data_IF_513709237506
#
_entry.id   IF_513709237506
#
_cell.length_a   1.000
_cell.length_b   1.000
_cell.length_c   1.000
_cell.angle_alpha   90.00
_cell.angle_beta   90.00
_cell.angle_gamma   90.00
#
_symmetry.space_group_name_H-M   'P 1'
#
loop_
_entity.id
_entity.type
_entity.pdbx_description
1 polymer ?
#
# COMPACT_ATOMS: atom_id res chain seq x y z
N UNK A 1 25.72 -0.37 8.96
CA UNK A 1 26.13 -1.08 7.48
C UNK A 1 27.80 -1.95 8.16
N UNK A 2 27.55 -2.79 7.88
CA UNK A 2 28.67 -3.83 7.88
C UNK A 2 29.89 -3.51 6.93
N UNK A 3 31.01 -2.72 7.87
CA UNK A 3 31.75 -1.98 7.16
C UNK A 3 32.72 -2.86 5.98
N UNK A 4 32.85 -4.60 6.78
CA UNK A 4 33.58 -5.47 5.67
C UNK A 4 33.12 -5.58 4.66
N UNK A 5 31.93 -4.74 4.35
CA UNK A 5 31.14 -5.54 2.67
C UNK A 5 31.18 -4.26 1.80
N UNK A 6 31.75 -2.83 2.13
CA UNK A 6 31.47 -1.82 1.85
C UNK A 6 32.90 -1.91 0.63
N UNK A 7 33.07 -1.90 -0.37
CA UNK A 7 33.62 -1.87 -1.48
C UNK A 7 34.18 -0.35 -1.84
N UNK A 8 33.60 0.29 -1.22
CA UNK A 8 34.47 1.80 -1.25
C UNK A 8 33.10 3.22 -0.76
N UNK A 9 33.74 3.90 -0.70
CA UNK A 9 33.10 4.89 -0.21
C UNK A 9 33.67 6.41 -0.66
N UNK A 10 32.20 7.29 -0.91
CA UNK A 10 32.16 8.83 -1.85
C UNK A 10 32.12 9.75 -0.95
N UNK A 11 33.21 10.18 -0.91
CA UNK A 11 32.58 11.56 0.05
C UNK A 11 31.52 12.76 -0.35
N UNK A 12 30.79 12.97 0.07
CA UNK A 12 29.89 14.86 -0.67
C UNK A 12 29.18 14.93 0.25
N UNK A 13 29.12 16.29 -0.10
CA UNK A 13 28.70 17.86 0.30
C UNK A 13 27.23 17.93 0.04
N UNK A 14 27.10 16.91 -0.84
CA UNK A 14 25.28 17.19 -1.20
C UNK A 14 24.61 16.25 -0.28
N UNK A 15 23.71 16.82 0.18
CA UNK A 15 22.40 16.55 0.98
C UNK A 15 21.39 14.90 0.53
N UNK A 16 21.34 14.08 1.08
CA UNK A 16 19.98 13.06 0.89
C UNK A 16 19.17 13.72 -0.55
N UNK A 17 18.25 13.61 -1.48
CA UNK A 17 17.59 13.93 -2.18
C UNK A 17 16.18 14.16 -0.94
N UNK A 18 15.22 14.57 -1.68
CA UNK A 18 14.23 15.25 -0.57
C UNK A 18 12.87 14.68 -1.70
N UNK A 19 11.86 14.37 -0.85
CA UNK A 19 10.47 13.51 -1.40
C UNK A 19 9.75 14.65 -0.89
N UNK A 20 8.78 15.51 -1.27
CA UNK A 20 8.10 15.95 -0.17
C UNK A 20 6.89 15.24 -0.44
N UNK A 21 5.88 15.61 0.58
CA UNK A 21 4.65 15.10 0.83
C UNK A 21 3.69 15.40 -0.35
N UNK A 22 3.50 14.65 -1.09
CA UNK A 22 1.79 14.61 -2.08
C UNK A 22 0.95 15.60 -1.63
N UNK A 23 0.11 16.47 -2.10
CA UNK A 23 -0.57 17.43 -1.91
C UNK A 23 -1.88 16.49 -1.92
N UNK A 24 -2.74 16.23 -0.73
CA UNK A 24 -3.59 15.38 -0.58
C UNK A 24 -5.24 16.14 -1.02
N UNK A 25 -5.59 15.26 -1.70
CA UNK A 25 -7.09 15.61 -2.57
C UNK A 25 -8.30 15.03 -1.74
N UNK A 26 -9.61 14.80 -2.01
CA UNK A 26 -10.80 14.94 -1.35
C UNK A 26 -10.96 13.79 -1.64
N UNK A 27 -10.52 12.72 -2.59
CA UNK A 27 -10.86 11.27 -3.03
C UNK A 27 -9.68 10.74 -2.09
N UNK A 28 -8.80 11.24 -2.17
CA UNK A 28 -7.54 10.36 -1.16
C UNK A 28 -8.15 10.31 0.21
N UNK A 29 -8.78 11.82 1.02
CA UNK A 29 -9.31 11.66 2.45
C UNK A 29 -10.43 10.38 2.52
N UNK A 30 -11.57 10.59 1.50
CA UNK A 30 -12.35 9.52 1.78
C UNK A 30 -12.13 8.74 1.70
N UNK A 31 -11.11 8.11 0.88
CA UNK A 31 -10.45 6.77 0.86
C UNK A 31 -9.53 6.28 2.01
N UNK A 32 -8.93 7.16 2.75
CA UNK A 32 -8.17 7.21 3.95
C UNK A 32 -8.89 6.99 5.54
N UNK A 33 -10.46 7.80 5.28
CA UNK A 33 -11.57 7.46 6.30
C UNK A 33 -12.19 5.85 6.27
N UNK A 34 -11.88 5.39 5.03
CA UNK A 34 -12.50 3.91 4.80
C UNK A 34 -11.20 2.78 5.35
N UNK A 35 -10.46 3.26 4.81
CA UNK A 35 -9.23 2.66 5.06
C UNK A 35 -8.62 2.58 6.32
N UNK A 36 -8.54 3.59 7.20
CA UNK A 36 -8.19 3.59 8.67
C UNK A 36 -9.37 2.65 9.39
N UNK A 37 -10.06 2.95 8.92
CA UNK A 37 -11.98 2.04 9.97
C UNK A 37 -11.25 0.50 10.16
N UNK A 38 -10.35 0.16 8.91
CA UNK A 38 -10.00 -1.74 8.62
C UNK A 38 -9.01 -1.93 9.75
N UNK A 39 -8.02 -0.46 10.29
CA UNK A 39 -6.75 -0.76 11.28
C UNK A 39 -7.07 -0.60 12.56
N UNK A 40 -6.53 -1.95 13.57
CA UNK A 40 -7.28 -1.90 14.86
C UNK A 40 -5.80 -1.12 15.30
N UNK A 41 -6.42 -0.80 16.54
CA UNK A 41 -4.93 -0.39 17.59
C UNK A 41 -4.11 -1.57 17.73
N UNK A 42 -2.82 -1.83 17.72
CA UNK A 42 -1.96 -2.14 18.09
C UNK A 42 -1.50 -2.58 16.97
N UNK A 43 -1.72 -2.38 15.42
CA UNK A 43 -1.31 -3.01 14.09
C UNK A 43 -0.17 -2.52 13.76
N UNK A 44 0.81 -3.29 13.04
CA UNK A 44 2.01 -3.57 12.23
C UNK A 44 1.54 -2.78 10.83
N UNK A 45 2.52 -1.97 10.64
CA UNK A 45 1.93 -1.19 9.43
C UNK A 45 3.35 -0.74 8.26
N UNK A 46 2.57 -1.54 7.13
CA UNK A 46 3.43 -1.49 5.40
C UNK A 46 2.59 -0.51 4.47
N UNK A 47 3.35 1.24 4.81
CA UNK A 47 2.64 1.83 3.74
C UNK A 47 3.66 1.97 2.40
N UNK A 48 2.87 2.10 1.37
CA UNK A 48 3.58 2.40 -0.05
C UNK A 48 3.56 3.73 -0.43
N UNK A 49 4.23 4.17 -1.35
CA UNK A 49 4.51 6.34 -1.69
C UNK A 49 3.20 6.35 -2.75
N UNK A 50 2.34 7.46 -2.51
CA UNK A 50 1.91 8.34 -3.24
C UNK A 50 0.97 9.04 -2.45
N UNK A 51 0.29 10.11 -3.11
CA UNK A 51 -0.80 10.56 -2.04
C UNK A 51 -1.62 10.00 -1.43
N UNK A 52 -2.37 9.16 -1.84
CA UNK A 52 -3.01 7.84 -1.05
C UNK A 52 -2.83 7.64 0.36
N UNK A 53 -1.61 6.77 0.42
CA UNK A 53 -0.48 6.11 1.32
C UNK A 53 0.13 7.40 2.61
N UNK A 54 0.32 8.35 1.61
CA UNK A 54 0.43 9.62 2.62
C UNK A 54 -1.05 9.93 3.28
N UNK A 55 -2.07 10.72 2.95
CA UNK A 55 -2.81 10.48 3.42
C UNK A 55 -3.61 9.19 4.76
N UNK A 56 -3.55 8.79 4.24
CA UNK A 56 -3.89 6.98 5.28
C UNK A 56 -3.26 7.26 6.06
N UNK A 57 -1.81 7.24 6.22
CA UNK A 57 -0.51 7.65 6.88
C UNK A 57 -0.93 8.51 8.02
N UNK A 58 -1.28 9.92 7.66
CA UNK A 58 -1.82 10.62 8.60
C UNK A 58 -2.77 10.76 9.69
N UNK A 59 -3.76 10.04 8.96
CA UNK A 59 -5.22 9.78 9.43
C UNK A 59 -5.38 8.64 10.94
N UNK A 60 -3.71 7.84 10.58
CA UNK A 60 -3.51 6.74 11.51
C UNK A 60 -3.16 7.16 13.33
N UNK A 61 -3.20 8.66 13.13
CA UNK A 61 -2.86 9.79 14.00
C UNK A 61 -4.22 9.25 15.28
N UNK A 62 -5.39 8.76 14.60
CA UNK A 62 -6.07 8.13 15.11
C UNK A 62 -6.88 6.52 16.02
N UNK A 63 -4.87 6.14 15.72
CA UNK A 63 -4.99 4.63 16.08
C UNK A 63 -3.46 4.56 17.06
N UNK A 64 -3.70 3.47 17.89
CA UNK A 64 -2.55 3.27 19.09
C UNK A 64 -1.94 2.71 18.68
N UNK A 65 -0.64 2.13 19.86
CA UNK A 65 0.00 1.17 19.80
C UNK A 65 0.51 0.75 18.17
N UNK A 66 0.70 1.54 17.92
CA UNK A 66 1.26 0.89 16.24
C UNK A 66 2.67 0.47 16.06
N UNK A 67 3.10 -0.03 15.62
CA UNK A 67 4.25 -1.11 14.56
C UNK A 67 4.40 -0.91 13.49
N UNK A 68 5.62 -0.64 12.93
CA UNK A 68 6.15 -0.72 11.81
C UNK A 68 7.17 -1.36 11.60
N UNK A 69 6.90 -2.12 9.94
CA UNK A 69 7.63 -3.28 9.41
C UNK A 69 7.42 -3.15 8.06
N UNK A 70 8.06 -2.28 7.18
CA UNK A 70 7.63 -1.55 5.74
C UNK A 70 8.54 -1.45 5.12
N UNK A 71 8.49 -1.66 3.55
CA UNK A 71 10.02 -1.76 2.56
C UNK A 71 10.63 -0.31 2.77
N UNK A 72 9.46 1.03 2.75
CA UNK A 72 9.85 2.33 2.79
C UNK A 72 9.58 2.78 4.36
N UNK A 73 10.04 3.72 4.72
CA UNK A 73 10.35 4.47 5.94
C UNK A 73 9.61 5.86 5.51
N UNK A 74 8.92 6.53 5.40
CA UNK A 74 7.55 7.93 5.59
C UNK A 74 7.33 8.79 5.95
N UNK A 75 7.42 10.15 5.86
CA UNK A 75 6.98 11.11 6.58
C UNK A 75 5.77 11.04 7.68
N UNK A 76 4.49 10.08 7.05
CA UNK A 76 3.44 9.80 8.10
C UNK A 76 4.57 9.21 9.12
N UNK A 77 4.74 8.33 8.58
CA UNK A 77 5.50 7.09 9.98
C UNK A 77 6.26 8.05 10.78
N UNK A 78 7.48 8.88 10.48
CA UNK A 78 7.90 9.97 11.41
C UNK A 78 7.14 10.47 12.64
N UNK A 79 6.05 11.09 11.76
CA UNK A 79 4.68 11.90 12.31
C UNK A 79 4.24 10.85 13.29
N UNK A 80 3.84 9.93 13.02
CA UNK A 80 3.24 8.46 14.05
C UNK A 80 3.91 8.48 15.18
N UNK A 81 5.68 8.28 14.87
CA UNK A 81 6.23 8.07 15.79
C UNK A 81 6.48 9.05 16.87
N UNK A 82 6.38 10.57 16.23
CA UNK A 82 6.92 11.84 17.08
C UNK A 82 5.57 12.10 17.93
N UNK A 83 4.41 11.42 17.06
CA UNK A 83 3.15 11.44 18.06
C UNK A 83 2.83 10.56 19.73
N UNK A 84 3.57 9.54 19.27
CA UNK A 84 3.47 8.87 19.94
C UNK A 84 2.43 7.29 19.67
N UNK A 85 2.13 7.87 19.04
CA UNK A 85 1.04 6.19 18.01
C UNK A 85 1.61 5.41 17.55
N UNK A 86 2.76 5.48 17.44
CA UNK A 86 4.14 3.94 17.31
C UNK A 86 4.83 3.68 18.13
N UNK A 87 4.43 2.87 18.73
CA UNK A 87 4.92 2.28 20.40
C UNK A 87 6.24 1.12 19.84
N UNK A 88 6.10 0.23 18.70
CA UNK A 88 6.34 -0.93 18.05
C UNK A 88 6.28 -1.86 19.23
N UNK A 89 5.49 -1.90 20.50
CA UNK A 89 5.37 -2.73 21.58
C UNK A 89 4.82 -3.89 21.18
N UNK A 90 3.62 -3.95 19.99
CA UNK A 90 2.37 -5.25 19.62
C UNK A 90 2.92 -6.19 18.75
N UNK A 91 4.12 -6.01 18.19
CA UNK A 91 4.59 -6.51 16.30
C UNK A 91 4.76 -7.83 16.67
N UNK A 92 5.24 -8.56 17.86
CA UNK A 92 5.66 -9.72 18.28
C UNK A 92 6.77 -10.46 17.58
N UNK A 93 7.66 -9.34 16.50
CA UNK A 93 8.33 -9.39 16.07
C UNK A 93 9.38 -8.47 15.99
N UNK A 94 10.77 -8.28 16.35
CA UNK A 94 11.32 -6.87 16.32
C UNK A 94 10.81 -5.69 17.30
N UNK A 95 10.12 -6.41 18.18
CA UNK A 95 9.32 -5.27 19.60
C UNK A 95 10.33 -3.87 19.41
N UNK A 96 9.56 -2.55 19.51
CA UNK A 96 10.17 -1.86 20.17
C UNK A 96 11.22 -1.07 18.85
N UNK A 97 11.17 -2.16 17.46
CA UNK A 97 11.67 -1.30 16.80
C UNK A 97 11.20 -1.16 15.61
N UNK A 98 11.25 -0.27 14.85
CA UNK A 98 10.34 0.44 13.56
C UNK A 98 11.29 -0.11 12.06
N UNK A 99 11.30 -1.00 11.71
CA UNK A 99 11.77 -1.67 10.34
C UNK A 99 11.79 -1.23 9.37
N UNK A 100 12.22 -0.97 8.67
CA UNK A 100 12.48 -0.24 7.10
C UNK A 100 13.59 -0.90 6.20
N UNK A 101 13.36 -1.12 4.84
CA UNK A 101 14.55 -0.74 3.60
C UNK A 101 15.18 -0.60 3.37
N UNK A 102 14.27 1.48 2.80
CA UNK A 102 15.01 2.47 2.13
C UNK A 102 14.46 3.27 2.72
N UNK A 103 14.29 5.04 2.75
CA UNK A 103 13.43 5.86 3.28
C UNK A 103 13.40 6.86 1.91
N UNK A 104 12.48 7.78 2.14
CA UNK A 104 12.34 8.95 0.94
C UNK A 104 11.07 10.03 1.96
N UNK A 105 12.11 11.28 2.19
CA UNK A 105 11.05 12.17 2.82
C UNK A 105 12.22 13.58 2.90
N UNK A 106 11.75 13.96 3.57
CA UNK A 106 12.15 15.60 3.60
C UNK A 106 13.50 15.13 4.56
N UNK A 107 14.11 16.58 4.58
CA UNK A 107 15.35 16.59 5.61
C UNK A 107 15.30 16.08 7.25
N UNK A 108 13.91 16.94 7.37
CA UNK A 108 13.35 16.67 9.22
C UNK A 108 13.22 15.58 9.03
N UNK A 109 12.74 14.58 8.37
CA UNK A 109 12.43 13.24 8.49
C UNK A 109 14.35 12.11 8.11
N UNK A 110 15.00 12.78 7.50
CA UNK A 110 16.50 12.18 7.32
C UNK A 110 17.26 12.55 9.10
N UNK A 111 16.68 13.80 9.65
CA UNK A 111 17.57 14.03 10.45
C UNK A 111 17.11 13.45 12.09
N UNK A 112 15.86 12.74 11.55
CA UNK A 112 15.10 12.51 12.81
C UNK A 112 15.21 10.76 13.02
N UNK A 113 15.98 9.98 11.73
CA UNK A 113 16.09 8.86 12.05
C UNK A 113 17.72 8.70 12.28
N UNK A 114 18.34 9.78 11.88
CA UNK A 114 20.29 10.04 12.44
C UNK A 114 20.33 9.58 14.00
N UNK A 115 21.12 8.13 13.83
CA UNK A 115 21.33 8.02 15.40
C UNK A 115 19.55 7.66 16.24
N UNK A 116 18.74 7.27 15.45
CA UNK A 116 17.72 7.03 16.56
C UNK A 116 18.07 5.31 16.85
N UNK A 117 17.57 5.02 18.18
CA UNK A 117 17.45 3.52 18.21
C UNK A 117 16.55 2.67 17.92
N UNK A 118 15.63 3.45 18.02
CA UNK A 118 13.84 2.77 17.99
C UNK A 118 13.64 2.67 15.81
N UNK A 119 14.69 2.83 15.50
CA UNK A 119 14.74 2.76 14.03
C UNK A 119 15.93 2.29 13.25
N UNK A 120 15.71 0.63 12.38
CA UNK A 120 16.21 -0.36 12.51
C UNK A 120 16.28 -0.07 10.38
N UNK A 121 17.65 0.33 10.02
CA UNK A 121 17.37 -0.32 8.21
C UNK A 121 17.92 -1.84 8.20
N UNK A 122 17.32 -2.39 7.38
CA UNK A 122 17.55 -3.52 7.01
C UNK A 122 17.70 -3.92 5.34
N UNK A 123 18.31 -4.93 5.03
CA UNK A 123 18.13 -5.29 3.50
C UNK A 123 16.79 -5.44 3.34
N UNK A 124 16.46 -5.57 1.84
CA UNK A 124 15.60 -5.93 1.34
C UNK A 124 15.27 -7.31 1.59
N UNK A 125 16.30 -8.24 1.12
CA UNK A 125 16.00 -9.64 1.34
C UNK A 125 15.27 -9.96 2.43
N UNK A 126 15.76 -9.40 3.49
CA UNK A 126 15.34 -9.52 4.87
C UNK A 126 13.44 -8.28 5.00
N UNK A 127 13.28 -7.41 4.27
CA UNK A 127 12.46 -6.83 4.85
C UNK A 127 11.46 -7.34 3.72
N UNK A 128 11.29 -7.19 2.87
CA UNK A 128 10.76 -7.81 1.83
C UNK A 128 10.33 -9.84 1.65
N UNK A 129 10.55 -10.07 2.86
CA UNK A 129 10.14 -11.92 2.69
C UNK A 129 9.21 -11.92 3.60
N UNK A 130 8.17 -12.34 2.81
CA UNK A 130 6.78 -12.71 3.31
C UNK A 130 6.69 -13.86 4.50
N UNK A 131 7.77 -14.35 4.85
CA UNK A 131 7.57 -14.97 6.39
C UNK A 131 8.12 -14.46 7.07
N UNK A 132 9.03 -13.28 6.84
CA UNK A 132 9.22 -12.01 7.63
C UNK A 132 8.12 -11.41 8.58
N UNK A 133 7.51 -10.84 7.24
CA UNK A 133 6.49 -9.83 7.59
C UNK A 133 5.37 -10.44 8.42
N UNK A 134 4.85 -11.68 8.28
CA UNK A 134 4.06 -12.93 8.60
C UNK A 134 4.29 -12.83 10.03
N UNK A 135 5.64 -12.68 10.43
CA UNK A 135 5.53 -12.90 12.30
C UNK A 135 5.56 -11.55 12.83
N UNK A 136 4.85 -10.69 12.23
CA UNK A 136 4.52 -9.24 12.97
C UNK A 136 3.09 -9.56 13.33
N UNK A 137 2.23 -9.29 14.20
CA UNK A 137 1.08 -9.56 14.39
C UNK A 137 -0.15 -8.50 13.94
N UNK A 138 -0.99 -8.68 13.22
CA UNK A 138 -2.00 -7.42 12.92
C UNK A 138 -1.12 -6.94 11.64
N UNK A 139 -0.68 -7.58 11.11
CA UNK A 139 0.37 -6.37 9.91
C UNK A 139 -0.36 -6.16 8.88
N UNK A 140 -0.82 -4.86 8.63
CA UNK A 140 -1.51 -4.27 7.67
C UNK A 140 -0.98 -3.71 6.63
N UNK A 141 -0.78 -4.20 5.58
CA UNK A 141 -0.23 -3.82 4.51
C UNK A 141 -1.12 -2.92 3.29
N UNK A 142 -1.21 -1.58 3.20
CA UNK A 142 -1.57 -0.48 2.70
C UNK A 142 -0.95 -0.77 1.35
N UNK A 143 -1.36 -0.42 0.11
CA UNK A 143 -0.59 -0.36 -1.39
C UNK A 143 -1.36 -0.04 -2.48
N UNK A 144 -0.89 1.12 -2.96
CA UNK A 144 -1.79 1.85 -4.44
C UNK A 144 -1.49 0.81 -5.47
N UNK A 145 -2.93 1.12 -6.34
CA UNK A 145 -2.85 0.72 -7.79
C UNK A 145 -3.45 1.50 -8.75
N UNK A 146 -2.64 1.31 -10.04
CA UNK A 146 -3.02 2.29 -11.48
C UNK A 146 -4.19 1.10 -11.66
N UNK A 147 -4.92 0.05 -11.62
CA UNK A 147 -5.86 -0.07 -12.36
C UNK A 147 -6.19 -1.48 -11.71
N UNK A 148 -7.91 -1.92 -11.35
CA UNK A 148 -8.56 -3.48 -11.16
C UNK A 148 -9.18 -3.89 -12.02
N UNK A 149 -9.20 -5.20 -12.61
CA UNK A 149 -10.12 -5.73 -13.16
C UNK A 149 -11.02 -6.31 -12.33
N UNK A 150 -12.56 -7.20 -13.27
CA UNK A 150 -13.44 -7.72 -12.82
C UNK A 150 -13.08 -8.74 -12.10
N UNK A 151 -11.96 -9.38 -12.69
CA UNK A 151 -11.41 -10.65 -12.25
C UNK A 151 -10.55 -10.71 -10.51
N UNK A 152 -10.47 -9.04 -10.00
CA UNK A 152 -9.76 -8.96 -9.11
C UNK A 152 -8.45 -8.91 -9.13
N UNK A 153 -7.70 -8.97 -10.24
CA UNK A 153 -6.12 -8.95 -10.75
C UNK A 153 -5.77 -7.10 -10.45
N UNK A 154 -4.86 -7.30 -10.22
CA UNK A 154 -3.96 -5.79 -9.67
C UNK A 154 -2.79 -5.43 -10.73
N UNK A 155 -3.21 -4.12 -11.42
CA UNK A 155 -1.84 -3.68 -12.37
C UNK A 155 -1.53 -2.35 -10.84
N UNK A 156 -0.34 -2.27 -10.72
CA UNK A 156 0.13 -1.30 -9.80
C UNK A 156 1.92 -0.62 -10.47
N UNK A 157 2.27 -1.23 -11.27
CA UNK A 157 3.38 -0.85 -11.95
C UNK A 157 3.72 -0.35 -13.18
N UNK A 158 2.82 -0.58 -14.25
CA UNK A 158 2.69 -0.76 -15.55
C UNK A 158 1.10 -0.61 -16.04
N UNK A 159 0.65 0.17 -17.36
CA UNK A 159 -0.62 0.16 -17.92
C UNK A 159 0.04 -0.25 -19.21
N UNK A 160 -0.69 -1.37 -20.21
CA UNK A 160 -0.15 -1.36 -21.18
C UNK A 160 1.36 -1.92 -21.49
N UNK A 161 1.78 -1.63 -22.43
CA UNK A 161 3.31 -1.53 -22.67
C UNK A 161 4.48 -0.53 -21.41
N UNK A 162 3.58 0.49 -21.00
CA UNK A 162 4.44 1.84 -20.15
C UNK A 162 4.41 1.23 -18.94
N UNK A 163 5.77 0.60 -18.63
CA UNK A 163 6.14 0.91 -17.24
C UNK A 163 6.20 1.96 -16.58
N UNK A 164 6.10 2.03 -15.18
CA UNK A 164 5.61 3.65 -14.41
C UNK A 164 6.27 3.71 -13.42
N UNK A 165 6.96 2.20 -12.99
CA UNK A 165 8.06 1.79 -11.25
C UNK A 165 8.09 0.49 -11.55
N UNK A 166 9.35 0.03 -10.91
CA UNK A 166 9.89 -1.25 -10.33
C UNK A 166 8.60 -2.04 -10.09
N UNK A 167 8.65 -3.15 -10.29
CA UNK A 167 7.28 -3.89 -9.43
C UNK A 167 7.84 -4.11 -7.77
N UNK A 168 8.56 -3.55 -7.13
CA UNK A 168 9.05 -3.45 -5.27
C UNK A 168 8.10 -4.90 -4.37
N UNK A 169 8.00 -4.35 -3.55
CA UNK A 169 7.38 -5.35 -2.55
C UNK A 169 6.40 -5.50 -2.42
N UNK A 170 5.66 -4.67 -3.19
CA UNK A 170 3.62 -5.14 -2.90
C UNK A 170 3.72 -6.16 -2.71
N UNK A 171 3.54 -7.67 -3.95
CA UNK A 171 3.38 -9.14 -3.79
C UNK A 171 3.93 -9.48 -2.28
N UNK A 172 5.35 -9.58 -1.68
CA UNK A 172 5.43 -10.20 -0.20
C UNK A 172 4.59 -9.56 0.67
N UNK A 173 4.38 -8.00 0.74
CA UNK A 173 3.48 -7.41 1.82
C UNK A 173 2.22 -8.21 1.66
N UNK A 174 1.62 -8.38 0.20
CA UNK A 174 0.53 -8.40 0.58
C UNK A 174 0.24 -10.18 0.71
N UNK A 175 1.14 -10.88 0.46
CA UNK A 175 1.28 -12.33 1.06
C UNK A 175 1.65 -12.54 2.58
N UNK A 176 2.63 -11.53 3.09
CA UNK A 176 2.89 -11.51 4.25
C UNK A 176 1.80 -10.86 5.29
N UNK A 177 1.07 -10.55 4.88
CA UNK A 177 -0.11 -9.39 5.91
C UNK A 177 -1.06 -10.63 5.94
N UNK A 178 -1.03 -11.08 4.55
CA UNK A 178 -2.53 -12.43 4.93
C UNK A 178 -1.79 -13.42 6.03
N UNK A 179 -0.64 -14.13 6.45
CA UNK A 179 -0.31 -14.91 6.79
C UNK A 179 0.46 -14.62 8.02
N UNK A 180 0.19 -13.46 8.48
CA UNK A 180 0.16 -12.74 10.05
C UNK A 180 -1.05 -13.16 10.51
N UNK A 181 -0.99 -13.01 11.68
CA UNK A 181 -2.15 -13.57 12.79
C UNK A 181 -2.56 -11.85 13.00
N UNK A 182 -4.13 -11.90 12.71
CA UNK A 182 -5.16 -10.89 12.18
C UNK A 182 -4.90 -9.74 11.48
N UNK A 183 -3.41 -10.25 10.35
CA UNK A 183 -3.29 -9.00 9.35
C UNK A 183 -4.10 -8.97 7.94
N UNK A 184 -4.08 -8.15 7.54
CA UNK A 184 -4.66 -7.64 6.48
C UNK A 184 -4.04 -6.93 5.12
N UNK A 185 -4.39 -7.52 3.84
CA UNK A 185 -3.84 -6.52 2.84
C UNK A 185 -4.64 -5.44 2.21
N UNK A 186 -4.60 -4.71 2.14
CA UNK A 186 -5.38 -3.67 1.53
C UNK A 186 -4.72 -2.84 0.22
N UNK A 187 -5.57 -2.98 -1.10
CA UNK A 187 -5.53 -2.19 -2.41
C UNK A 187 -6.15 -1.20 -2.44
N UNK A 188 -5.55 0.05 -2.11
CA UNK A 188 -5.87 1.44 -1.92
C UNK A 188 -5.93 2.09 -3.39
N UNK A 189 -7.30 2.39 -4.02
CA UNK A 189 -7.23 3.33 -5.12
C UNK A 189 -8.40 4.13 -6.02
N UNK A 190 -8.25 5.20 -6.18
CA UNK A 190 -9.34 5.91 -6.69
C UNK A 190 -9.67 5.19 -7.83
N UNK A 191 -11.25 5.34 -7.29
CA UNK A 191 -11.80 4.45 -8.42
C UNK A 191 -12.23 5.01 -10.14
N UNK A 192 -11.46 5.86 -10.01
CA UNK A 192 -11.41 6.65 -11.68
C UNK A 192 -10.73 7.90 -11.55
N UNK A 193 -9.91 8.81 -12.97
CA UNK A 193 -9.37 10.09 -13.10
C UNK A 193 -9.77 10.32 -14.41
N UNK A 194 -8.97 11.60 -14.19
CA UNK A 194 -9.50 12.54 -15.42
C UNK A 194 -8.48 12.98 -16.75
N UNK A 195 -8.59 12.10 -17.61
CA UNK A 195 -7.71 12.19 -18.90
C UNK A 195 -8.05 13.31 -19.93
N UNK A 196 -7.77 13.75 -20.53
CA UNK A 196 -8.24 14.87 -21.19
C UNK A 196 -9.64 15.51 -21.71
N UNK A 197 -9.78 15.86 -20.27
CA UNK A 197 -10.93 16.40 -19.80
C UNK A 197 -12.40 14.92 -19.70
N UNK A 198 -11.78 14.05 -19.79
CA UNK A 198 -12.73 13.03 -19.71
C UNK A 198 -12.80 11.98 -18.47
N UNK A 199 -13.07 11.71 -17.74
CA UNK A 199 -13.67 10.23 -16.96
C UNK A 199 -13.57 9.35 -17.35
N UNK A 200 -12.52 8.44 -16.73
CA UNK A 200 -11.85 7.11 -17.03
C UNK A 200 -11.83 6.51 -15.67
N UNK A 201 -12.54 5.04 -16.05
CA UNK A 201 -12.51 4.17 -14.57
C UNK A 201 -11.16 3.51 -14.53
N UNK A 202 -10.65 3.59 -13.47
CA UNK A 202 -9.44 2.53 -12.88
C UNK A 202 -10.19 0.82 -12.55
N UNK A 203 -11.23 0.66 -12.73
CA UNK A 203 -12.30 -0.93 -12.34
C UNK A 203 -12.68 -0.72 -14.34
N UNK A 204 -11.82 -2.14 -14.37
CA UNK A 204 -12.71 -2.55 -16.04
C UNK A 204 -12.79 -3.75 -15.75
N UNK A 205 -13.37 -4.66 -16.82
CA UNK A 205 -13.99 -6.22 -16.88
C UNK A 205 -12.37 -6.59 -16.69
N UNK A 206 -11.38 -5.66 -18.02
CA UNK A 206 -10.22 -6.52 -18.32
C UNK A 206 -9.07 -5.53 -18.52
N UNK A 207 -7.67 -5.82 -18.34
CA UNK A 207 -6.99 -4.88 -18.66
C UNK A 207 -6.27 -4.67 -19.71
N UNK A 208 -6.18 -3.75 -20.00
CA UNK A 208 -5.55 -3.36 -21.41
C UNK A 208 -4.92 -4.52 -22.10
N UNK A 209 -4.50 -4.83 -23.68
CA UNK A 209 -3.12 -5.76 -23.84
C UNK A 209 -1.78 -5.02 -23.56
N UNK A 210 -1.28 -6.01 -23.05
CA UNK A 210 0.20 -5.92 -21.99
C UNK A 210 0.60 -5.48 -21.01
N UNK A 211 -0.22 -4.96 -20.00
CA UNK A 211 -0.42 -4.69 -18.72
C UNK A 211 -0.28 -6.05 -17.79
N UNK A 212 1.03 -5.95 -17.23
CA UNK A 212 1.27 -6.70 -16.81
C UNK A 212 0.41 -7.05 -15.19
N UNK A 213 -0.03 -8.09 -14.58
CA UNK A 213 -0.16 -8.17 -13.24
C UNK A 213 0.43 -7.99 -12.08
N UNK A 214 0.81 -7.11 -11.15
CA UNK A 214 1.33 -7.20 -10.19
C UNK A 214 1.15 -7.84 -9.24
N UNK A 215 -0.20 -7.79 -8.53
CA UNK A 215 -0.89 -8.74 -7.60
C UNK A 215 -1.76 -9.80 -8.76
N UNK A 216 -1.79 -11.03 -8.74
CA UNK A 216 -2.77 -11.84 -9.21
C UNK A 216 -4.10 -12.29 -8.25
N UNK A 217 -5.20 -12.24 -8.53
CA UNK A 217 -6.84 -12.44 -8.34
C UNK A 217 -6.47 -13.35 -6.51
N UNK A 218 -5.87 -14.40 -6.57
CA UNK A 218 -5.87 -15.56 -5.61
C UNK A 218 -5.01 -15.24 -4.58
N UNK A 219 -3.96 -13.70 -4.60
CA UNK A 219 -3.26 -12.59 -3.21
C UNK A 219 -3.97 -11.71 -3.09
N UNK A 220 -5.02 -11.25 -3.89
CA UNK A 220 -5.79 -9.97 -3.54
C UNK A 220 -6.82 -10.74 -2.40
N UNK A 221 -7.03 -9.21 -1.71
CA UNK A 221 -7.93 -9.77 -0.22
C UNK A 221 -8.57 -8.61 -0.23
N UNK A 222 -8.19 -7.28 0.22
CA UNK A 222 -9.02 -5.93 0.68
C UNK A 222 -9.04 -5.41 -1.31
N UNK A 223 -9.79 -4.65 -1.31
CA UNK A 223 -9.85 -3.50 -2.51
C UNK A 223 -10.63 -2.31 -1.71
N UNK A 224 -10.16 -1.01 -1.66
CA UNK A 224 -10.37 0.17 -1.25
C UNK A 224 -10.56 1.26 -2.45
N UNK A 225 -11.81 1.79 -2.59
CA UNK A 225 -11.44 2.86 -3.47
C UNK A 225 -13.00 4.06 -2.61
N UNK A 226 -13.03 4.97 -2.88
CA UNK A 226 -14.27 6.24 -2.49
C UNK A 226 -15.13 5.74 -2.04
N UNK A 227 -15.86 4.38 -2.52
CA UNK A 227 -16.90 4.11 -2.77
C UNK A 227 -17.06 3.07 -1.55
N UNK A 228 -16.22 2.46 -0.96
CA UNK A 228 -15.97 1.27 0.13
C UNK A 228 -14.76 0.91 0.48
N UNK A 229 -15.18 -0.77 1.01
CA UNK A 229 -14.05 -1.44 1.27
C UNK A 229 -14.80 -2.62 1.01
N UNK A 230 -14.15 -3.69 0.16
CA UNK A 230 -14.79 -5.07 0.07
C UNK A 230 -13.40 -5.88 -0.05
N UNK A 231 -13.53 -6.92 0.68
CA UNK A 231 -12.98 -8.27 0.88
C UNK A 231 -13.61 -9.18 -0.08
N UNK A 232 -12.36 -9.82 -1.13
CA UNK A 232 -12.47 -10.56 -2.30
C UNK A 232 -12.11 -11.94 -1.54
N UNK A 233 -11.62 -12.35 -0.66
CA UNK A 233 -11.65 -13.10 0.24
C UNK A 233 -13.01 -14.37 0.10
N UNK A 234 -12.54 -15.76 0.17
CA UNK A 234 -13.97 -16.58 0.00
C UNK A 234 -15.23 -16.05 -0.94
N UNK A 235 -15.42 -15.03 -1.58
CA UNK A 235 -16.28 -15.14 -2.48
C UNK A 235 -16.33 -15.61 -4.14
N UNK A 236 -17.42 -15.63 -4.46
CA UNK A 236 -17.19 -16.86 -6.13
C UNK A 236 -17.06 -15.19 -7.02
N UNK A 237 -17.03 -16.27 -8.38
CA UNK A 237 -16.79 -15.31 -9.06
C UNK A 237 -18.07 -14.47 -9.67
N UNK A 238 -18.57 -14.81 -9.49
CA UNK A 238 -20.16 -13.45 -9.74
C UNK A 238 -20.42 -12.31 -8.22
N UNK A 239 -19.61 -12.78 -7.52
CA UNK A 239 -20.11 -11.94 -5.75
C UNK A 239 -18.89 -11.00 -6.49
N UNK A 240 -17.75 -11.49 -6.54
CA UNK A 240 -16.49 -10.82 -6.65
C UNK A 240 -16.53 -9.49 -7.56
N UNK A 241 -17.27 -9.61 -8.92
CA UNK A 241 -17.49 -8.74 -10.09
C UNK A 241 -19.00 -7.79 -9.54
N UNK A 242 -19.57 -8.54 -8.54
CA UNK A 242 -20.65 -7.69 -7.79
C UNK A 242 -20.47 -6.38 -7.13
N UNK A 243 -19.03 -7.01 -6.52
CA UNK A 243 -18.48 -6.03 -5.34
C UNK A 243 -17.60 -5.40 -6.01
N UNK A 244 -16.54 -5.76 -7.38
CA UNK A 244 -15.59 -4.36 -7.49
C UNK A 244 -16.64 -3.75 -8.22
N UNK A 245 -18.10 -3.95 -9.16
CA UNK A 245 -18.73 -2.77 -9.65
C UNK A 245 -19.04 -2.08 -8.76
N UNK A 246 -19.44 -2.16 -7.60
CA UNK A 246 -19.92 -1.41 -6.51
C UNK A 246 -19.06 -0.31 -6.04
N UNK A 247 -17.87 -1.14 -6.22
CA UNK A 247 -16.53 0.14 -5.90
C UNK A 247 -15.86 1.06 -7.00
N UNK A 248 -16.50 1.07 -8.42
CA UNK A 248 -16.47 1.39 -9.40
C UNK A 248 -17.18 3.33 -9.37
N UNK A 249 -16.80 4.17 -9.94
CA UNK A 249 -17.51 5.79 -9.93
C UNK A 249 -18.79 5.18 -10.57
N UNK A 250 -19.74 5.34 -10.40
CA UNK A 250 -21.39 5.79 -10.62
C UNK A 250 -21.25 5.42 -11.99
N UNK A 251 -20.88 6.57 -12.99
CA UNK A 251 -20.98 6.47 -14.32
C UNK A 251 -20.42 5.56 -15.20
N UNK A 252 -19.70 4.93 -14.72
CA UNK A 252 -19.35 3.25 -15.10
C UNK A 252 -19.90 1.68 -15.04
N UNK A 253 -20.70 1.97 -13.28
CA UNK A 253 -21.46 0.54 -13.19
C UNK A 253 -22.19 0.24 -13.95
N UNK A 254 -23.09 0.41 -14.88
CA UNK A 254 -24.35 0.34 -15.87
C UNK A 254 -23.33 -0.34 -17.05
N UNK A 255 -22.25 0.41 -17.14
CA UNK A 255 -21.39 -0.56 -18.58
C UNK A 255 -20.84 -1.70 -18.06
N UNK A 256 -19.93 -1.49 -17.03
CA UNK A 256 -19.70 -2.78 -16.23
C UNK A 256 -20.46 -4.07 -16.11
N UNK A 257 -21.74 -3.77 -15.51
CA UNK A 257 -22.23 -4.68 -15.82
C UNK A 257 -23.27 -5.32 -16.39
N UNK A 258 -23.22 -4.18 -18.30
CA UNK A 258 -23.42 -5.08 -19.45
C UNK A 258 -22.25 -5.79 -19.75
N UNK A 259 -20.88 -5.86 -19.34
CA UNK A 259 -19.87 -5.92 -19.91
C UNK A 259 -19.86 -7.57 -19.18
N UNK A 260 -19.90 -7.40 -17.81
CA UNK A 260 -19.95 -8.71 -17.46
C UNK A 260 -20.70 -9.61 -17.40
N UNK A 261 -22.25 -9.45 -17.93
CA UNK A 261 -23.19 -10.27 -18.17
C UNK A 261 -22.89 -10.57 -19.65
N UNK A 262 -22.13 -9.75 -20.41
CA UNK A 262 -21.86 -10.33 -21.99
C UNK A 262 -20.92 -11.20 -21.81
N UNK A 263 -19.69 -10.82 -21.03
CA UNK A 263 -18.81 -12.04 -20.62
C UNK A 263 -18.89 -13.33 -19.63
N UNK A 264 -20.73 -13.37 -19.20
CA UNK A 264 -21.30 -14.28 -18.58
C UNK A 264 -20.42 -14.65 -17.11
N UNK A 265 -20.27 -13.45 -16.54
CA UNK A 265 -19.18 -13.43 -15.64
C UNK A 265 -20.54 -13.46 -14.04
N UNK A 266 -21.24 -12.98 -14.71
CA UNK A 266 -22.69 -12.03 -13.76
C UNK A 266 -24.16 -12.92 -14.46
#
# INVERSE_FOLDING_TARGET
MDHQKVAGVVLTDNNAPELMPDKIDDVSRKISEIVVAEVPDGATLQLGLGKMSTAIGYDLKQRNDLGIFSELFSQPMMMLMKNGNVTNRCKGFMDGMSVFSFSAGTQEMYDFMDHNPEIYGAPFPFVNDARNIAKNSRMISINSAMAVDLYGEVAADAMGYNQQSAVGGQLDFVRGAQWSEGGKSIIALSSSFMKNGRRRSKISLQFAPGTPVTTPRGDVQYIATEYGCVNLKHLNMSDRVRALIGLAHPDFRDQLTQEAKDAKLI
#
